data_IF_867191535119
#
_entry.id   IF_867191535119
#
_cell.length_a   1.000
_cell.length_b   1.000
_cell.length_c   1.000
_cell.angle_alpha   90.00
_cell.angle_beta   90.00
_cell.angle_gamma   90.00
#
_symmetry.space_group_name_H-M   'P 1'
#
loop_
_entity.id
_entity.type
_entity.pdbx_description
1 polymer ?
#
# COMPACT_ATOMS: atom_id res chain seq x y z
N UNK A 1 7.07 -3.02 -0.92
CA UNK A 1 7.04 -2.65 0.09
C UNK A 1 7.14 -0.80 0.03
N UNK A 2 6.81 0.28 0.68
CA UNK A 2 6.95 1.17 0.75
C UNK A 2 6.70 2.09 -0.17
N UNK A 3 7.49 2.71 -0.85
CA UNK A 3 7.28 3.24 -1.89
C UNK A 3 7.33 2.21 -3.46
N UNK A 4 7.91 0.90 -3.32
CA UNK A 4 6.99 -0.15 -4.12
C UNK A 4 5.68 -0.26 -4.26
N UNK A 5 4.99 0.05 -3.20
CA UNK A 5 3.48 0.18 -3.45
C UNK A 5 2.86 1.96 -4.04
N UNK A 6 3.69 2.28 -3.70
CA UNK A 6 3.32 3.77 -4.27
C UNK A 6 3.75 3.93 -5.43
N UNK A 7 4.78 2.74 -6.27
CA UNK A 7 5.16 2.75 -7.70
C UNK A 7 3.60 1.95 -8.46
N UNK A 8 3.32 0.79 -7.56
CA UNK A 8 2.26 0.00 -8.05
C UNK A 8 1.19 0.83 -8.57
N UNK A 9 0.52 1.98 -7.59
CA UNK A 9 -0.57 2.38 -7.56
C UNK A 9 -0.27 3.47 -8.94
N UNK A 10 0.97 3.92 -9.23
CA UNK A 10 1.05 5.11 -10.57
C UNK A 10 0.92 4.50 -11.55
N UNK A 11 1.78 3.27 -11.29
CA UNK A 11 1.66 2.23 -12.82
C UNK A 11 -0.06 1.97 -12.52
N UNK A 12 -0.88 1.62 -12.11
CA UNK A 12 -1.96 1.21 -11.96
C UNK A 12 -2.86 2.43 -12.84
N UNK A 13 -2.65 3.26 -12.21
CA UNK A 13 -2.99 4.65 -12.48
C UNK A 13 -2.74 4.86 -14.29
N UNK A 14 -1.80 5.00 -14.54
CA UNK A 14 -1.42 5.40 -16.11
C UNK A 14 -1.86 4.13 -16.63
N UNK A 15 -1.83 2.72 -16.32
CA UNK A 15 -2.02 1.85 -17.81
C UNK A 15 -3.12 1.74 -17.49
N UNK A 16 -4.35 1.63 -16.09
CA UNK A 16 -5.49 0.85 -16.12
C UNK A 16 -6.38 1.96 -15.81
N UNK A 17 -6.20 2.84 -15.45
CA UNK A 17 -7.10 4.05 -15.72
C UNK A 17 -6.74 4.72 -16.73
N UNK A 18 -5.87 4.96 -17.46
CA UNK A 18 -5.71 5.53 -18.61
C UNK A 18 -4.90 7.27 -18.23
N UNK A 19 -4.79 7.71 -16.87
CA UNK A 19 -4.13 8.57 -16.28
C UNK A 19 -2.50 8.63 -16.91
N UNK A 20 -1.99 9.41 -17.79
CA UNK A 20 -1.05 9.10 -17.99
C UNK A 20 0.48 10.08 -17.43
N UNK A 21 0.12 11.22 -16.87
CA UNK A 21 0.76 11.80 -16.34
C UNK A 21 0.25 11.44 -14.61
N UNK A 22 -0.32 10.60 -14.03
CA UNK A 22 -0.50 10.20 -13.08
C UNK A 22 0.99 10.09 -12.45
N UNK A 23 1.51 10.73 -11.00
CA UNK A 23 2.41 10.11 -9.93
C UNK A 23 2.75 10.77 -8.59
N UNK A 24 3.74 10.16 -7.77
CA UNK A 24 3.56 11.08 -6.65
C UNK A 24 3.74 12.38 -6.46
N UNK A 25 3.39 13.12 -5.27
CA UNK A 25 3.67 14.39 -5.12
C UNK A 25 5.04 14.77 -4.82
N UNK A 26 5.52 13.59 -4.53
CA UNK A 26 6.86 13.59 -3.89
C UNK A 26 8.04 13.99 -5.40
N UNK A 27 7.67 13.42 -6.56
CA UNK A 27 8.05 13.41 -7.42
C UNK A 27 7.95 14.31 -8.67
N UNK A 28 7.16 15.00 -8.41
CA UNK A 28 6.30 15.65 -8.92
C UNK A 28 5.23 17.01 -8.14
N UNK A 29 6.20 18.16 -7.62
CA UNK A 29 5.43 18.69 -6.26
C UNK A 29 4.09 19.51 -7.31
N UNK A 30 4.18 20.22 -8.23
CA UNK A 30 2.96 20.40 -9.24
C UNK A 30 2.21 19.62 -10.53
N UNK A 31 2.51 18.81 -9.70
CA UNK A 31 1.86 17.74 -10.63
C UNK A 31 -0.07 17.62 -10.32
N UNK A 32 -0.49 17.42 -11.49
CA UNK A 32 -2.32 17.68 -11.28
C UNK A 32 -2.76 16.48 -10.74
N UNK A 33 -1.92 15.16 -11.54
CA UNK A 33 -2.65 13.98 -10.91
C UNK A 33 -2.11 13.07 -9.92
N UNK A 34 -1.96 13.44 -8.81
CA UNK A 34 -1.26 12.85 -7.67
C UNK A 34 -1.86 12.16 -6.77
N UNK A 35 -1.97 10.61 -7.63
CA UNK A 35 -2.11 9.57 -6.67
C UNK A 35 -1.78 8.84 -5.57
N UNK A 36 -0.74 9.43 -4.98
CA UNK A 36 0.05 9.34 -4.02
C UNK A 36 0.59 10.90 -3.60
N UNK A 37 -0.19 11.70 -2.17
CA UNK A 37 0.14 12.47 -2.03
C UNK A 37 0.33 12.72 -0.53
N UNK A 38 0.45 13.96 0.03
CA UNK A 38 0.02 14.62 1.38
C UNK A 38 -1.54 14.28 1.95
N UNK A 39 -1.33 13.86 2.90
CA UNK A 39 -2.57 14.01 3.80
C UNK A 39 -3.35 15.44 3.43
N UNK A 40 -4.74 15.67 3.59
CA UNK A 40 -5.31 16.98 3.84
C UNK A 40 -4.92 17.10 5.09
N UNK A 41 -4.36 18.45 5.42
CA UNK A 41 -4.17 18.86 6.28
C UNK A 41 -2.48 19.02 6.63
N UNK A 42 -1.92 18.22 6.14
CA UNK A 42 -0.34 18.10 6.19
C UNK A 42 0.39 19.23 4.71
N UNK A 43 -0.24 19.17 3.65
CA UNK A 43 0.32 20.07 2.53
C UNK A 43 0.58 21.48 3.20
N UNK A 44 0.54 22.15 4.23
CA UNK A 44 1.37 23.31 4.34
C UNK A 44 1.95 22.80 5.47
N UNK A 45 2.59 21.79 6.20
CA UNK A 45 3.35 21.51 7.59
C UNK A 45 5.12 21.16 7.22
N UNK A 46 5.62 22.01 7.58
CA UNK A 46 7.34 21.83 7.17
C UNK A 46 7.63 20.36 6.99
N UNK A 47 8.47 20.05 6.02
CA UNK A 47 9.13 18.99 5.79
C UNK A 47 9.67 18.71 6.97
N UNK A 48 9.01 17.13 7.65
CA UNK A 48 9.49 16.83 8.98
C UNK A 48 8.27 16.89 9.60
N UNK A 49 7.18 17.19 9.74
CA UNK A 49 5.97 16.93 11.01
C UNK A 49 5.01 16.38 9.86
N UNK A 50 5.06 15.97 8.83
CA UNK A 50 3.99 14.81 7.99
C UNK A 50 4.36 13.58 8.30
N UNK A 51 5.99 13.07 8.58
CA UNK A 51 6.25 11.66 8.76
C UNK A 51 5.09 11.29 9.55
N UNK A 52 4.92 9.52 9.44
CA UNK A 52 4.54 8.69 9.71
C UNK A 52 5.60 7.52 10.00
N UNK A 53 6.07 7.80 11.45
CA UNK A 53 6.91 6.77 12.10
C UNK A 53 7.00 6.03 13.46
N UNK A 54 6.97 4.52 13.10
CA UNK A 54 6.47 4.13 14.16
C UNK A 54 5.81 2.70 14.15
N UNK A 55 4.70 2.06 14.89
CA UNK A 55 4.34 0.67 14.89
C UNK A 55 2.41 1.53 14.62
N UNK A 56 1.70 1.63 13.97
CA UNK A 56 0.63 1.46 13.15
C UNK A 56 -0.51 0.43 13.02
N UNK A 57 -1.43 0.27 13.56
CA UNK A 57 -2.79 -0.60 13.22
C UNK A 57 -2.98 -0.57 11.79
N UNK A 58 -3.44 -2.09 11.33
CA UNK A 58 -3.70 -1.70 9.59
C UNK A 58 -4.70 -3.27 10.17
N UNK A 59 -6.52 -2.93 9.42
CA UNK A 59 -7.19 -3.82 9.15
C UNK A 59 -7.43 -4.58 8.07
N UNK A 60 -7.59 -5.75 8.27
CA UNK A 60 -6.92 -6.73 6.90
C UNK A 60 -8.19 -7.41 6.45
N UNK A 61 -8.41 -7.03 4.85
CA UNK A 61 -10.05 -7.41 4.47
C UNK A 61 -9.81 -9.20 4.13
N UNK A 62 -10.33 -9.51 4.86
CA UNK A 62 -10.90 -11.10 4.01
C UNK A 62 -10.74 -11.41 2.50
N UNK A 63 -10.59 -12.40 2.27
CA UNK A 63 -10.48 -13.27 1.05
C UNK A 63 -8.97 -12.34 0.16
N UNK A 64 -8.49 -12.18 1.18
CA UNK A 64 -7.03 -11.54 0.07
C UNK A 64 -5.86 -12.17 0.23
N UNK A 65 -5.14 -11.91 -0.53
CA UNK A 65 -3.41 -12.32 0.04
C UNK A 65 -2.57 -11.69 1.12
N UNK A 66 -3.29 -10.63 1.28
CA UNK A 66 -3.12 -10.12 2.79
C UNK A 66 -3.71 -10.74 4.32
N UNK A 67 -4.61 -11.25 4.05
CA UNK A 67 -5.48 -12.28 4.79
C UNK A 67 -4.94 -13.24 5.19
N UNK A 68 -4.51 -13.83 4.02
CA UNK A 68 -3.78 -15.19 4.00
C UNK A 68 -2.89 -15.84 4.39
N UNK A 69 -1.64 -14.46 4.48
CA UNK A 69 -0.47 -14.38 4.72
C UNK A 69 -0.57 -14.27 6.25
N UNK A 70 -1.44 -13.33 6.75
CA UNK A 70 -1.31 -12.92 8.23
C UNK A 70 -2.08 -13.56 9.20
N UNK A 71 -3.43 -14.68 8.46
CA UNK A 71 -3.87 -15.24 9.32
C UNK A 71 -4.92 -14.20 10.70
N UNK A 72 -5.25 -12.59 10.57
CA UNK A 72 -5.66 -11.91 11.06
C UNK A 72 -6.88 -10.74 10.57
N UNK A 73 -7.10 -10.62 11.47
CA UNK A 73 -7.98 -9.16 11.25
C UNK A 73 -7.72 -7.94 11.29
N UNK A 74 -6.85 -7.64 12.33
CA UNK A 74 -5.93 -6.66 12.60
C UNK A 74 -4.54 -6.85 13.08
N UNK A 75 -3.93 -6.23 12.15
CA UNK A 75 -2.01 -6.31 12.57
C UNK A 75 -1.29 -5.26 12.70
N UNK A 76 -0.45 -4.92 12.97
CA UNK A 76 0.53 -3.50 13.74
C UNK A 76 1.78 -3.48 13.14
N UNK A 77 1.47 -2.57 12.11
CA UNK A 77 3.30 -2.54 11.43
C UNK A 77 3.78 -1.49 10.83
N UNK A 78 5.53 -1.38 10.98
CA UNK A 78 5.84 -0.28 11.07
C UNK A 78 6.09 0.40 9.83
N UNK A 79 5.94 1.84 10.08
CA UNK A 79 5.76 2.95 9.08
C UNK A 79 7.21 3.44 9.52
N UNK A 80 7.77 3.98 7.91
CA UNK A 80 8.42 5.29 7.45
C UNK A 80 8.59 5.84 6.59
N UNK A 81 7.35 6.49 6.25
CA UNK A 81 6.95 7.56 5.22
C UNK A 81 6.13 9.12 5.23
N UNK A 82 6.06 9.63 4.34
CA UNK A 82 5.59 11.04 4.34
C UNK A 82 4.02 10.91 3.32
N UNK A 83 3.92 10.12 1.95
CA UNK A 83 3.12 10.27 1.48
C UNK A 83 2.09 8.74 1.42
N UNK A 84 0.85 9.70 1.43
CA UNK A 84 0.09 8.54 0.99
C UNK A 84 -0.73 8.25 0.10
N UNK A 85 -1.72 6.96 -0.29
CA UNK A 85 -2.54 6.57 -1.34
C UNK A 85 -3.16 8.30 -1.15
N UNK A 86 -3.98 8.38 -2.27
CA UNK A 86 -4.80 9.87 -2.61
C UNK A 86 -6.33 9.11 -2.66
N UNK A 87 -6.73 9.07 -1.66
CA UNK A 87 -8.50 8.58 -1.39
C UNK A 87 -9.40 9.28 -2.52
N UNK A 88 -9.46 10.05 -3.30
CA UNK A 88 -9.65 10.60 -4.83
C UNK A 88 -9.90 9.45 -5.85
N UNK A 89 -8.93 9.00 -5.99
CA UNK A 89 -8.82 8.02 -6.63
C UNK A 89 -9.15 6.80 -6.66
N UNK A 90 -9.71 6.43 -4.43
CA UNK A 90 -9.94 5.38 -4.49
C UNK A 90 -10.69 4.05 -4.80
N UNK A 91 -12.03 5.13 -5.05
CA UNK A 91 -12.94 4.04 -5.55
C UNK A 91 -13.21 4.05 -6.95
N UNK A 92 -12.09 4.50 -8.24
CA UNK A 92 -12.19 4.49 -9.67
C UNK A 92 -11.23 3.66 -10.13
N UNK A 93 -9.90 3.25 -8.54
CA UNK A 93 -9.28 2.21 -8.64
C UNK A 93 -9.64 0.80 -8.26
N UNK A 94 -10.66 0.66 -7.32
CA UNK A 94 -11.35 -0.29 -7.22
C UNK A 94 -11.62 -0.99 -8.19
N UNK A 95 -13.28 0.08 -8.37
CA UNK A 95 -13.83 -0.26 -9.90
C UNK A 95 -13.56 -1.20 -11.19
N UNK A 96 -12.45 -0.64 -11.16
CA UNK A 96 -10.98 -1.42 -12.12
C UNK A 96 -10.33 -2.58 -11.94
N UNK A 97 -10.19 -2.75 -10.36
CA UNK A 97 -9.39 -4.00 -10.03
C UNK A 97 -8.96 -4.04 -8.83
N UNK A 98 -8.09 -2.87 -8.88
CA UNK A 98 -7.13 -2.65 -7.29
C UNK A 98 -7.92 -2.98 -6.46
N UNK A 99 -7.53 -4.15 -5.62
CA UNK A 99 -8.06 -4.26 -4.08
C UNK A 99 -7.83 -3.42 -3.15
N UNK A 100 -8.31 -2.86 -2.18
CA UNK A 100 -7.65 -2.38 -1.23
C UNK A 100 -7.06 -3.16 -0.10
N UNK A 101 -6.63 -3.96 0.35
CA UNK A 101 -6.55 -4.95 0.97
C UNK A 101 -6.02 -4.52 2.65
N UNK A 102 -5.50 -3.40 2.60
CA UNK A 102 -4.83 -3.10 4.12
C UNK A 102 -5.81 -1.62 4.56
N UNK A 103 -6.20 -1.16 5.56
CA UNK A 103 -6.58 0.13 5.93
C UNK A 103 -6.23 0.55 7.28
N UNK A 104 -6.14 1.59 8.18
CA UNK A 104 -5.77 2.30 9.34
C UNK A 104 -7.66 1.36 9.32
N UNK A 105 -7.61 1.71 10.84
CA UNK A 105 -8.63 1.50 11.05
C UNK A 105 -9.86 2.15 11.41
N UNK A 106 -9.79 3.37 10.98
CA UNK A 106 -10.76 4.91 10.81
C UNK A 106 -10.89 4.90 9.57
N UNK A 107 -10.18 3.34 8.72
CA UNK A 107 -10.48 3.66 6.97
C UNK A 107 -10.09 4.38 5.95
N UNK A 108 -8.69 5.78 6.86
CA UNK A 108 -8.87 6.40 6.02
C UNK A 108 -7.47 6.82 5.39
N UNK A 109 -6.38 5.57 5.52
CA UNK A 109 -5.11 5.69 4.81
C UNK A 109 -5.11 3.97 4.63
N UNK A 110 -4.83 4.23 2.96
CA UNK A 110 -4.54 2.66 2.54
C UNK A 110 -3.02 2.37 2.99
N UNK A 111 -3.48 1.01 3.75
CA UNK A 111 -2.26 0.41 4.11
C UNK A 111 -1.30 -0.64 3.18
N UNK A 112 -2.34 -0.89 2.49
CA UNK A 112 -2.18 -2.06 1.49
C UNK A 112 -3.23 -2.04 0.53
N UNK A 113 -2.64 -2.66 -1.09
CA UNK A 113 -3.06 -2.67 -1.89
C UNK A 113 -2.88 -4.34 -2.46
N UNK A 114 -3.83 -4.69 -3.28
CA UNK A 114 -3.02 -5.99 -3.83
C UNK A 114 -3.87 -6.04 -5.72
N UNK A 115 -3.54 -7.04 -6.62
CA UNK A 115 -4.77 -7.03 -7.69
C UNK A 115 -5.10 -9.07 -7.21
N UNK A 116 -6.47 -8.59 -6.76
CA UNK A 116 -6.85 -9.78 -6.23
C UNK A 116 -7.36 -10.94 -7.27
N UNK A 117 -7.76 -10.18 -8.18
CA UNK A 117 -8.29 -11.10 -9.52
C UNK A 117 -6.64 -11.88 -10.06
N UNK A 118 -5.49 -11.91 -9.97
CA UNK A 118 -4.86 -12.28 -10.83
C UNK A 118 -4.14 -13.49 -9.21
N UNK A 119 -5.68 -14.08 -9.08
CA UNK A 119 -5.51 -15.37 -8.17
C UNK A 119 -4.07 -15.96 -7.70
N UNK A 120 -3.04 -16.49 -9.17
CA UNK A 120 -1.85 -17.43 -9.33
C UNK A 120 -0.56 -16.50 -9.14
N UNK A 121 -0.66 -15.24 -9.14
CA UNK A 121 0.21 -14.12 -8.79
C UNK A 121 0.52 -13.31 -7.51
N UNK A 122 1.44 -13.81 -6.44
CA UNK A 122 1.56 -13.04 -5.69
C UNK A 122 1.94 -11.04 -5.71
N UNK A 123 0.47 -10.48 -5.63
CA UNK A 123 0.94 -9.02 -6.36
C UNK A 123 0.31 -8.43 -5.22
N UNK A 124 1.29 -8.23 -4.05
CA UNK A 124 0.91 -7.52 -2.80
C UNK A 124 1.74 -6.42 -2.72
N UNK A 125 0.94 -4.81 -2.86
CA UNK A 125 2.13 -3.90 -2.45
C UNK A 125 1.46 -3.31 -1.06
N UNK A 126 2.74 -3.14 -0.28
CA UNK A 126 2.39 -2.27 1.44
C UNK A 126 3.49 -1.22 1.42
N UNK A 127 2.46 -0.62 2.15
CA UNK A 127 3.10 1.29 2.74
C UNK A 127 4.58 0.73 4.14
N UNK A 128 3.71 -0.24 4.80
CA UNK A 128 4.47 -0.49 6.05
C UNK A 128 6.28 -1.27 5.31
N UNK A 129 7.13 -1.61 6.49
CA UNK A 129 8.42 -2.27 6.00
C UNK A 129 8.22 -3.17 6.88
N UNK A 130 7.47 -4.44 6.52
CA UNK A 130 7.76 -6.04 7.16
C UNK A 130 8.97 -6.48 7.30
N UNK A 131 9.89 -6.11 7.00
CA UNK A 131 11.73 -5.89 6.73
C UNK A 131 11.36 -6.02 8.27
N UNK A 132 11.04 -5.11 8.85
CA UNK A 132 11.90 -4.56 10.26
C UNK A 132 11.04 -5.58 11.61
N UNK A 133 10.17 -6.48 10.96
CA UNK A 133 9.47 -7.46 11.91
C UNK A 133 10.00 -8.78 11.69
N UNK A 134 10.69 -9.52 10.63
CA UNK A 134 11.52 -10.45 10.18
C UNK A 134 12.22 -10.52 10.78
N UNK A 135 12.48 -12.03 11.61
CA UNK A 135 13.05 -12.81 12.35
C UNK A 135 14.10 -13.93 11.71
N UNK A 136 15.17 -14.38 12.18
CA UNK A 136 15.86 -15.64 11.31
C UNK A 136 14.94 -16.90 12.36
N UNK A 137 14.13 -17.15 13.40
CA UNK A 137 13.39 -18.02 14.04
C UNK A 137 11.86 -17.51 13.59
N UNK A 138 11.85 -16.05 12.99
CA UNK A 138 10.30 -15.96 12.36
C UNK A 138 10.31 -15.04 11.40
N UNK A 139 10.63 -15.95 10.53
CA UNK A 139 10.26 -14.80 9.15
C UNK A 139 8.67 -14.56 9.43
N UNK A 140 8.93 -12.79 8.26
CA UNK A 140 7.31 -12.16 8.23
C UNK A 140 6.60 -13.10 7.61
N UNK A 141 5.55 -13.18 7.87
CA UNK A 141 3.81 -13.52 7.11
C UNK A 141 4.51 -13.28 5.47
N UNK A 142 4.25 -12.50 5.08
CA UNK A 142 4.30 -11.54 3.98
C UNK A 142 5.70 -12.16 2.45
N UNK A 143 7.06 -12.52 3.87
CA UNK A 143 7.41 -12.80 2.88
C UNK A 143 7.49 -14.86 2.59
N UNK A 144 6.92 -15.27 3.67
CA UNK A 144 6.93 -16.48 3.67
C UNK A 144 5.75 -16.94 2.48
N UNK A 145 4.77 -15.75 2.45
CA UNK A 145 3.56 -16.21 1.02
C UNK A 145 4.15 -15.69 -0.12
N UNK A 146 5.35 -14.98 0.10
CA UNK A 146 5.36 -14.15 -2.06
C UNK A 146 6.70 -15.86 -2.17
N UNK A 147 7.51 -16.14 -1.29
CA UNK A 147 7.82 -17.53 -1.60
C UNK A 147 7.62 -18.69 -1.53
N UNK A 148 6.15 -18.94 -1.12
CA UNK A 148 5.11 -20.04 -1.26
C UNK A 148 4.69 -19.73 -2.65
N UNK A 149 4.44 -18.59 -3.08
CA UNK A 149 3.55 -18.12 -4.24
C UNK A 149 4.75 -18.37 -5.85
N UNK A 150 5.86 -18.47 -5.37
CA UNK A 150 6.88 -18.17 -6.40
C UNK A 150 7.46 -19.54 -6.09
N UNK A 151 7.18 -21.13 -5.47
CA UNK A 151 7.30 -22.54 -5.60
C UNK A 151 6.80 -23.26 -6.19
N UNK A 152 5.02 -22.31 -5.95
CA UNK A 152 3.69 -23.18 -7.08
C UNK A 152 3.70 -22.86 -7.99
N UNK A 153 4.99 -22.15 -8.67
CA UNK A 153 5.40 -21.86 -10.44
C UNK A 153 6.10 -22.76 -10.92
#
# INVERSE_FOLDING_TARGET
ICLGMQIMVIEFARNVLGIPDACSREFNEEGKNCVIDLMEGQKNVKKGGTMRLGAYPCSVKDGTKLKDAYGTDLISERHRHRYEFNNDYRTRMEEKGLTICGLSPDGNLVEAVELSDRRKSFFVGVQFHPEFKSRPDKAHPLFVGFLKAADEV
#
